data_IF_942526471459
#
_entry.id   IF_942526471459
#
_cell.length_a   1.000
_cell.length_b   1.000
_cell.length_c   1.000
_cell.angle_alpha   90.00
_cell.angle_beta   90.00
_cell.angle_gamma   90.00
#
_symmetry.space_group_name_H-M   'P 1'
#
loop_
_entity.id
_entity.type
_entity.pdbx_description
1 polymer ?
#
# COMPACT_ATOMS: atom_id res chain seq x y z
N UNK A 1 8.99 12.14 27.39
CA UNK A 1 10.13 12.95 27.08
C UNK A 1 9.23 13.64 25.37
N UNK A 2 9.93 14.92 25.05
CA UNK A 2 9.55 15.42 24.13
C UNK A 2 9.97 14.48 22.94
N UNK A 3 9.04 14.28 21.46
CA UNK A 3 9.34 13.48 20.73
C UNK A 3 9.17 14.52 18.93
N UNK A 4 10.45 14.22 18.79
CA UNK A 4 10.71 14.63 17.49
C UNK A 4 9.89 13.94 15.90
N UNK A 5 9.53 14.30 14.84
CA UNK A 5 9.81 13.64 13.71
C UNK A 5 10.60 14.41 12.55
N UNK A 6 11.96 13.87 12.71
CA UNK A 6 13.19 14.28 12.33
C UNK A 6 12.95 14.17 10.71
N UNK A 7 12.61 13.00 10.18
CA UNK A 7 12.35 12.94 8.91
C UNK A 7 11.24 12.17 8.24
N UNK A 8 10.73 12.29 7.18
CA UNK A 8 9.44 11.84 6.40
C UNK A 8 9.73 11.11 5.19
N UNK A 9 9.50 10.03 4.44
CA UNK A 9 9.74 9.62 3.16
C UNK A 9 8.94 9.13 2.68
N UNK A 10 8.43 8.50 1.05
CA UNK A 10 7.64 8.30 0.64
C UNK A 10 8.10 7.28 -0.21
N UNK A 11 7.17 6.14 -0.40
CA UNK A 11 7.40 5.28 -2.05
C UNK A 11 6.74 5.13 -2.84
N UNK A 12 6.59 5.66 -4.33
CA UNK A 12 5.34 5.41 -5.21
C UNK A 12 6.13 4.67 -5.83
N UNK A 13 5.30 3.85 -6.31
CA UNK A 13 5.79 2.28 -6.93
C UNK A 13 5.83 2.45 -9.09
N UNK A 14 6.78 2.61 -9.79
CA UNK A 14 6.54 2.36 -11.07
C UNK A 14 6.25 3.89 -11.36
N UNK A 15 6.11 3.61 -12.65
CA UNK A 15 5.63 5.15 -13.23
C UNK A 15 4.62 6.06 -13.39
N UNK A 16 3.90 6.87 -12.93
CA UNK A 16 2.33 7.10 -12.91
C UNK A 16 1.71 7.01 -13.91
N UNK A 17 0.26 6.42 -13.09
CA UNK A 17 -1.03 6.01 -14.22
C UNK A 17 -1.80 7.16 -14.37
N UNK A 18 -1.93 7.93 -15.38
CA UNK A 18 -3.02 8.26 -15.88
C UNK A 18 -4.43 7.64 -16.17
N UNK A 19 -5.90 8.80 -16.15
CA UNK A 19 -7.08 8.39 -16.15
C UNK A 19 -7.23 7.31 -17.63
N UNK A 20 -6.36 8.18 -18.48
CA UNK A 20 -6.75 7.32 -19.65
C UNK A 20 -6.33 5.85 -19.99
N UNK A 21 -5.17 5.85 -18.93
CA UNK A 21 -4.50 4.24 -19.58
C UNK A 21 -4.89 3.46 -17.80
N UNK A 22 -5.10 3.84 -16.77
CA UNK A 22 -5.49 2.55 -15.65
C UNK A 22 -6.28 1.80 -15.79
N UNK A 23 -6.93 1.71 -16.68
CA UNK A 23 -8.11 0.36 -16.74
C UNK A 23 -7.31 -0.53 -17.74
N UNK A 24 -6.22 -0.20 -18.44
CA UNK A 24 -4.96 -1.22 -19.26
C UNK A 24 -3.59 -1.51 -18.37
N UNK A 25 -3.93 -0.78 -16.89
CA UNK A 25 -3.09 -1.53 -16.13
C UNK A 25 -3.71 -2.39 -15.19
N UNK A 26 -4.66 -1.80 -14.42
CA UNK A 26 -5.83 -2.73 -13.39
C UNK A 26 -6.24 -3.96 -14.27
N UNK A 27 -6.54 -4.06 -15.69
CA UNK A 27 -7.31 -4.57 -16.55
C UNK A 27 -8.76 -4.45 -16.66
N UNK A 28 -8.75 -5.69 -17.64
CA UNK A 28 -10.53 -5.12 -18.19
C UNK A 28 -11.27 -7.02 -17.65
N UNK A 29 -12.28 -6.78 -16.54
CA UNK A 29 -12.72 -7.88 -15.95
C UNK A 29 -13.13 -8.70 -17.09
N UNK A 30 -13.18 -10.13 -17.49
CA UNK A 30 -13.63 -10.84 -18.60
C UNK A 30 -13.51 -9.96 -19.77
N UNK A 31 -12.78 -9.31 -20.06
CA UNK A 31 -12.57 -8.39 -21.42
C UNK A 31 -13.15 -7.39 -21.11
N UNK A 32 -14.35 -6.90 -20.78
CA UNK A 32 -15.03 -5.88 -20.50
C UNK A 32 -14.75 -4.01 -19.61
N UNK A 33 -15.43 -3.36 -20.63
CA UNK A 33 -14.65 -1.60 -20.19
C UNK A 33 -15.55 -2.23 -18.74
N UNK A 34 -15.37 -0.95 -17.94
CA UNK A 34 -15.80 -1.05 -16.36
C UNK A 34 -17.01 0.62 -16.75
N UNK A 35 -18.22 0.51 -16.70
CA UNK A 35 -19.39 1.41 -16.79
C UNK A 35 -19.37 2.46 -16.06
N UNK A 36 -18.92 2.51 -14.50
CA UNK A 36 -18.64 3.38 -13.71
C UNK A 36 -16.57 4.19 -13.92
N UNK A 37 -16.01 3.74 -14.20
CA UNK A 37 -14.67 4.28 -14.20
C UNK A 37 -14.79 5.91 -14.79
N UNK A 38 -15.75 6.55 -15.67
CA UNK A 38 -15.92 7.62 -15.84
C UNK A 38 -15.90 8.66 -14.51
N UNK A 39 -17.52 8.08 -14.88
CA UNK A 39 -18.13 8.72 -13.52
C UNK A 39 -17.35 8.55 -12.08
N UNK A 40 -17.17 7.68 -11.70
CA UNK A 40 -15.62 7.47 -10.15
C UNK A 40 -14.79 8.78 -10.51
N UNK A 41 -14.37 8.39 -11.63
CA UNK A 41 -12.89 9.57 -11.83
C UNK A 41 -13.19 10.80 -11.68
N UNK A 42 -14.33 11.16 -12.71
CA UNK A 42 -14.60 12.82 -12.85
C UNK A 42 -15.54 13.04 -11.44
N UNK A 43 -15.81 12.33 -10.41
CA UNK A 43 -16.06 12.56 -8.85
C UNK A 43 -15.22 12.88 -7.74
N UNK A 44 -13.97 11.99 -8.08
CA UNK A 44 -13.24 12.04 -6.99
C UNK A 44 -11.74 12.70 -7.42
N UNK A 45 -12.05 13.42 -8.55
CA UNK A 45 -10.53 14.27 -9.34
C UNK A 45 -9.31 13.86 -9.45
N UNK A 46 -9.07 12.59 -8.88
CA UNK A 46 -7.58 12.07 -9.37
C UNK A 46 -7.39 12.22 -10.43
N UNK A 47 -5.73 12.83 -11.22
CA UNK A 47 -5.61 12.91 -12.01
C UNK A 47 -4.22 11.69 -12.45
N UNK A 48 -3.82 11.16 -11.10
CA UNK A 48 -2.20 10.50 -11.32
C UNK A 48 -2.51 9.48 -10.01
N UNK A 49 -1.65 8.36 -10.29
CA UNK A 49 -1.74 7.43 -9.14
C UNK A 49 -1.01 6.99 -9.32
N UNK A 50 -0.61 5.52 -8.83
CA UNK A 50 0.73 4.61 -8.73
C UNK A 50 0.29 3.06 -8.43
N UNK A 51 0.97 2.24 -9.24
CA UNK A 51 0.36 0.56 -9.30
C UNK A 51 1.48 0.40 -8.96
N UNK A 52 1.83 -0.91 -7.86
CA UNK A 52 2.86 -2.29 -8.14
C UNK A 52 2.58 -3.04 -9.09
N UNK A 53 2.38 -2.70 -9.89
CA UNK A 53 1.95 -3.54 -11.59
C UNK A 53 3.31 -3.46 -12.76
N UNK A 54 3.65 -4.61 -13.07
CA UNK A 54 4.82 -4.36 -14.33
C UNK A 54 3.41 -4.32 -15.48
N UNK A 55 3.82 -3.17 -16.33
CA UNK A 55 3.11 -3.11 -17.12
C UNK A 55 3.11 -3.49 -18.55
N UNK A 56 4.28 -4.30 -18.46
CA UNK A 56 4.44 -5.69 -19.67
C UNK A 56 3.58 -6.86 -19.25
N UNK A 57 3.62 -7.31 -18.14
CA UNK A 57 3.25 -8.35 -17.68
C UNK A 57 2.36 -8.29 -17.49
N UNK A 58 1.46 -7.54 -16.64
CA UNK A 58 0.53 -7.02 -15.66
C UNK A 58 0.04 -7.72 -13.87
N UNK A 59 1.60 -8.25 -13.90
CA UNK A 59 1.92 -9.13 -12.73
C UNK A 59 2.26 -8.01 -11.62
N UNK A 60 2.07 -8.04 -10.07
CA UNK A 60 2.58 -7.59 -9.45
C UNK A 60 4.10 -7.45 -9.08
N UNK A 61 4.88 -6.37 -9.38
CA UNK A 61 6.25 -6.16 -8.42
C UNK A 61 6.30 -6.13 -7.83
N UNK A 62 5.74 -5.53 -7.20
CA UNK A 62 6.23 -5.33 -5.01
C UNK A 62 5.50 -6.21 -4.50
N UNK A 63 5.64 -6.57 -3.32
CA UNK A 63 5.18 -7.18 -1.81
C UNK A 63 5.02 -5.65 -1.28
N UNK A 64 4.10 -5.53 -0.69
CA UNK A 64 3.27 -4.78 0.33
C UNK A 64 4.56 -4.21 1.61
N UNK A 65 5.31 -5.39 1.93
CA UNK A 65 5.93 -5.01 2.65
C UNK A 65 7.34 -4.36 2.12
N UNK A 66 7.37 -5.26 0.71
CA UNK A 66 8.87 -4.15 0.32
C UNK A 66 8.43 -3.16 -0.12
N UNK A 67 7.30 -2.18 -0.39
CA UNK A 67 6.77 -0.78 -0.38
C UNK A 67 7.06 -0.08 0.57
N UNK A 68 6.72 -0.43 1.54
CA UNK A 68 6.88 -0.39 2.92
C UNK A 68 8.60 0.16 3.18
N UNK A 69 9.18 -1.39 3.22
CA UNK A 69 11.19 -1.19 2.58
C UNK A 69 11.79 -0.24 2.19
N UNK A 70 11.36 0.29 1.10
CA UNK A 70 11.39 1.21 0.30
C UNK A 70 11.59 2.83 0.45
N UNK A 71 10.41 3.18 1.28
CA UNK A 71 10.47 3.79 1.65
C UNK A 71 11.46 4.49 3.18
N UNK A 72 11.66 3.19 4.18
CA UNK A 72 12.14 3.32 4.74
C UNK A 72 13.32 3.79 4.43
N UNK A 73 13.77 2.89 3.60
CA UNK A 73 15.21 2.67 3.29
C UNK A 73 15.69 4.53 2.44
N UNK A 74 14.68 5.08 2.42
CA UNK A 74 14.87 6.59 1.74
C UNK A 74 14.90 7.58 2.81
N UNK A 75 14.74 7.11 4.03
CA UNK A 75 14.75 7.95 5.44
C UNK A 75 16.51 8.47 5.60
N UNK A 76 16.72 9.99 5.80
CA UNK A 76 18.49 10.13 6.21
C UNK A 76 18.11 10.97 7.62
N UNK A 77 17.30 10.88 8.74
CA UNK A 77 17.17 11.75 9.96
C UNK A 77 18.55 12.30 10.14
N UNK A 78 19.56 11.65 10.33
CA UNK A 78 20.69 12.71 10.56
C UNK A 78 21.88 12.12 9.50
N UNK A 79 23.17 12.45 9.65
CA UNK A 79 24.32 12.03 8.88
C UNK A 79 24.62 10.58 9.24
N UNK A 80 24.75 9.61 8.16
CA UNK A 80 25.39 7.73 8.28
C UNK A 80 24.42 7.00 8.98
N UNK A 81 22.80 7.96 8.91
CA UNK A 81 21.90 6.95 9.02
C UNK A 81 21.85 5.20 8.64
N UNK A 82 21.83 4.41 9.25
CA UNK A 82 21.50 3.23 8.69
C UNK A 82 20.29 2.69 9.49
N UNK A 83 19.74 1.73 8.60
CA UNK A 83 18.59 1.03 9.05
C UNK A 83 18.75 -0.01 10.47
N UNK A 84 20.11 -0.24 10.61
CA UNK A 84 20.50 -1.30 11.96
C UNK A 84 20.08 -0.03 13.48
N UNK A 85 20.06 1.32 12.70
CA UNK A 85 20.24 1.93 14.08
C UNK A 85 18.65 2.18 14.71
N UNK A 86 17.62 1.60 13.81
CA UNK A 86 16.08 1.89 13.99
C UNK A 86 16.03 0.86 15.63
N UNK A 87 15.55 1.24 16.31
CA UNK A 87 15.52 0.59 17.73
C UNK A 87 13.97 -0.32 17.99
N UNK A 88 12.87 0.60 17.10
CA UNK A 88 11.41 0.18 17.17
C UNK A 88 11.16 0.42 16.11
N UNK A 89 10.18 -0.57 14.90
CA UNK A 89 9.67 -0.38 13.97
C UNK A 89 8.06 -0.66 13.94
N UNK A 90 7.76 -0.04 13.48
CA UNK A 90 6.06 0.08 13.81
C UNK A 90 5.16 0.46 12.54
N UNK A 91 4.62 -0.96 11.70
CA UNK A 91 4.40 -0.94 10.33
C UNK A 91 2.75 -1.19 10.16
N UNK A 92 1.82 -0.53 9.56
CA UNK A 92 0.61 -0.15 9.64
C UNK A 92 0.10 -0.30 8.00
N UNK A 93 -0.71 -1.30 7.72
CA UNK A 93 -1.14 -1.30 6.59
C UNK A 93 -3.16 -2.16 6.83
N UNK A 94 -3.91 -1.75 6.07
CA UNK A 94 -5.42 -2.29 5.55
C UNK A 94 -4.87 -3.99 4.90
N UNK A 95 -3.70 -4.08 4.26
CA UNK A 95 -4.05 -5.41 3.81
C UNK A 95 -2.00 -5.80 3.38
N UNK A 96 -1.81 -6.73 4.48
CA UNK A 96 -1.00 -7.68 4.48
C UNK A 96 -0.12 -8.59 3.50
N UNK A 97 0.89 -8.71 2.82
CA UNK A 97 0.83 -9.81 2.08
C UNK A 97 0.54 -10.92 2.28
N UNK A 98 0.32 -11.69 3.70
CA UNK A 98 0.54 -12.66 4.47
C UNK A 98 -0.28 -12.43 5.70
N UNK A 99 -1.42 -13.51 5.99
CA UNK A 99 -1.73 -13.04 7.53
C UNK A 99 -0.79 -13.27 8.84
N UNK A 100 -0.38 -14.57 8.56
CA UNK A 100 1.14 -14.80 9.50
C UNK A 100 2.28 -14.78 9.05
N UNK A 101 3.34 -14.35 9.04
CA UNK A 101 3.68 -13.79 10.52
C UNK A 101 2.89 -12.12 10.10
N UNK A 102 3.08 -11.33 10.80
CA UNK A 102 2.48 -9.97 10.97
C UNK A 102 3.28 -9.10 9.88
N UNK A 103 2.63 -7.64 9.58
CA UNK A 103 3.44 -7.06 8.35
C UNK A 103 4.32 -5.97 8.84
N UNK A 104 4.59 -5.84 9.94
CA UNK A 104 5.81 -5.33 10.49
C UNK A 104 6.82 -6.35 10.56
N UNK A 105 7.04 -7.61 10.71
CA UNK A 105 7.83 -8.81 10.56
C UNK A 105 8.54 -9.10 9.43
N UNK A 106 7.58 -8.94 8.34
CA UNK A 106 7.72 -8.57 6.95
C UNK A 106 8.53 -7.87 6.45
N UNK A 107 8.29 -6.71 6.79
CA UNK A 107 8.96 -5.34 6.33
C UNK A 107 10.75 -5.36 7.06
N UNK A 108 10.45 -5.73 8.33
CA UNK A 108 11.87 -5.56 9.06
C UNK A 108 12.58 -7.24 8.60
N UNK A 109 11.96 -8.10 7.53
CA UNK A 109 13.05 -8.88 6.53
C UNK A 109 13.06 -7.99 5.55
N UNK A 110 12.14 -7.73 4.69
CA UNK A 110 12.59 -6.76 3.49
C UNK A 110 13.87 -5.86 3.92
N UNK A 111 14.12 -5.57 4.63
CA UNK A 111 14.75 -4.42 5.23
C UNK A 111 15.99 -5.20 5.78
N UNK A 112 15.95 -6.32 5.95
CA UNK A 112 17.26 -6.92 6.45
C UNK A 112 18.16 -6.13 7.61
N UNK A 113 16.97 -5.76 8.37
CA UNK A 113 17.48 -5.34 9.94
C UNK A 113 17.91 -6.40 10.84
N UNK A 114 18.73 -5.72 11.60
CA UNK A 114 19.08 -6.37 12.90
C UNK A 114 17.90 -6.62 13.44
N UNK A 115 17.95 -7.11 14.96
CA UNK A 115 16.90 -7.79 15.97
C UNK A 115 16.39 -6.13 16.47
N UNK A 116 15.28 -5.97 16.35
CA UNK A 116 15.01 -4.80 17.18
C UNK A 116 13.38 -5.07 17.51
N UNK A 117 12.62 -4.23 18.17
CA UNK A 117 11.28 -4.30 18.70
C UNK A 117 10.10 -3.93 17.38
N UNK A 118 9.44 -4.82 16.67
CA UNK A 118 8.49 -4.69 15.85
C UNK A 118 6.89 -5.04 16.29
N UNK A 119 6.52 -3.72 16.15
CA UNK A 119 4.45 -3.84 16.03
C UNK A 119 3.87 -3.71 14.32
N UNK A 120 3.02 -4.12 14.39
CA UNK A 120 2.36 -4.35 13.39
C UNK A 120 0.96 -4.13 14.09
N UNK A 121 0.17 -3.02 12.93
CA UNK A 121 -0.82 -2.24 13.09
C UNK A 121 -1.67 -3.00 11.99
N UNK A 122 -2.98 -2.83 12.08
CA UNK A 122 -3.81 -3.25 10.76
C UNK A 122 -5.46 -2.44 11.45
N UNK A 123 -5.94 -2.52 9.78
CA UNK A 123 -7.29 -1.81 9.79
C UNK A 123 -7.16 -0.71 8.30
N UNK A 124 -7.67 0.22 8.18
CA UNK A 124 -7.89 0.65 6.76
C UNK A 124 -7.02 2.01 7.09
N UNK A 125 -7.73 3.40 6.49
CA UNK A 125 -6.31 4.59 6.26
C UNK A 125 -5.97 4.74 8.28
N UNK A 126 -6.40 4.44 8.97
CA UNK A 126 -6.03 4.73 10.35
C UNK A 126 -5.00 3.59 10.52
N UNK A 127 -4.35 2.94 10.42
CA UNK A 127 -3.40 2.13 10.34
C UNK A 127 -1.76 2.45 10.19
N UNK A 128 -1.87 3.58 9.50
CA UNK A 128 -0.53 4.21 9.53
C UNK A 128 -0.67 5.24 10.57
N UNK A 129 -1.79 5.74 11.13
CA UNK A 129 -1.62 6.50 12.35
C UNK A 129 -1.60 5.85 14.29
N UNK A 130 -2.32 4.81 13.66
CA UNK A 130 -1.58 3.66 14.96
C UNK A 130 -0.19 3.35 15.32
N UNK A 131 0.13 3.02 13.99
CA UNK A 131 2.04 2.71 13.80
C UNK A 131 2.85 3.68 14.29
N UNK A 132 2.20 5.15 13.75
CA UNK A 132 2.39 6.38 14.21
C UNK A 132 2.42 6.64 15.27
N UNK A 133 1.23 6.29 16.03
CA UNK A 133 1.32 6.44 17.49
C UNK A 133 2.25 5.48 18.30
N UNK A 134 1.88 4.10 17.94
CA UNK A 134 2.72 3.34 18.96
C UNK A 134 4.01 3.58 18.72
N UNK A 135 5.02 3.82 17.50
CA UNK A 135 6.57 4.93 17.87
C UNK A 135 6.60 5.60 18.53
N UNK A 136 5.69 6.86 18.40
CA UNK A 136 5.78 7.96 19.03
C UNK A 136 5.63 7.18 20.85
N UNK A 137 4.58 6.69 21.35
CA UNK A 137 4.76 6.17 22.27
C UNK A 137 5.85 5.69 22.65
N UNK A 138 6.65 4.55 21.95
CA UNK A 138 7.78 3.96 22.51
C UNK A 138 8.91 4.95 22.87
N UNK A 139 9.25 6.35 21.44
CA UNK A 139 10.22 7.04 22.68
C UNK A 139 9.38 7.99 23.58
N UNK A 140 8.34 8.40 23.52
CA UNK A 140 7.71 9.19 24.72
C UNK A 140 7.84 8.51 26.34
N UNK A 141 7.75 7.19 26.05
CA UNK A 141 7.94 6.66 27.44
C UNK A 141 9.39 5.78 27.72
N UNK A 142 10.27 6.42 26.90
CA UNK A 142 11.74 6.11 27.10
C UNK A 142 12.29 4.29 26.74
N UNK A 143 11.41 3.65 26.00
CA UNK A 143 11.35 2.42 25.35
C UNK A 143 12.42 2.25 24.52
N UNK A 144 12.48 3.08 23.75
CA UNK A 144 13.49 3.38 23.03
C UNK A 144 14.07 4.79 22.41
N UNK A 145 14.95 5.31 22.12
CA UNK A 145 15.93 6.29 21.58
C UNK A 145 15.01 6.76 20.83
N UNK A 146 15.41 5.91 19.21
CA UNK A 146 14.36 5.92 18.22
C UNK A 146 13.49 5.25 17.80
N UNK A 147 12.47 5.44 17.35
CA UNK A 147 11.39 4.38 16.29
C UNK A 147 11.22 4.93 14.84
N UNK A 148 11.08 3.77 14.01
CA UNK A 148 10.43 4.54 12.49
C UNK A 148 8.98 3.84 12.68
N UNK A 149 8.15 4.81 12.23
CA UNK A 149 6.50 4.53 12.15
C UNK A 149 6.38 4.39 10.20
N UNK A 150 5.85 3.24 9.80
CA UNK A 150 5.25 3.28 8.35
C UNK A 150 3.88 2.77 8.42
N UNK A 151 3.68 3.15 6.82
CA UNK A 151 2.13 2.70 6.41
C UNK A 151 2.36 2.70 5.10
N UNK A 152 1.95 1.46 4.50
CA UNK A 152 1.57 0.74 2.94
C UNK A 152 0.85 0.16 2.73
N UNK A 153 0.48 0.34 1.22
CA UNK A 153 -0.90 0.13 0.54
C UNK A 153 -0.53 -0.82 -0.56
N UNK A 154 -0.84 -1.80 -0.94
CA UNK A 154 -1.29 -2.47 -2.43
C UNK A 154 -2.34 -2.82 -2.70
N UNK A 155 -3.10 -2.17 -2.58
CA UNK A 155 -4.35 -1.90 -2.98
C UNK A 155 -4.69 -2.85 -4.63
N UNK A 156 -3.71 -2.58 -5.36
CA UNK A 156 -3.74 -3.25 -6.56
C UNK A 156 -3.88 -5.09 -6.57
N UNK A 157 -3.62 -5.63 -5.64
CA UNK A 157 -3.65 -7.07 -5.34
C UNK A 157 -5.11 -7.54 -5.60
N UNK A 158 -5.82 -6.38 -4.99
CA UNK A 158 -6.94 -6.93 -4.71
C UNK A 158 -8.00 -6.59 -5.89
N UNK A 159 -7.78 -5.02 -6.38
CA UNK A 159 -8.62 -4.43 -7.92
C UNK A 159 -8.30 -4.38 -9.10
N UNK A 160 -6.82 -5.02 -9.30
CA UNK A 160 -6.82 -5.38 -10.78
C UNK A 160 -7.98 -6.84 -11.02
N UNK A 161 -8.10 -6.95 -12.27
CA UNK A 161 -8.98 -7.75 -13.38
C UNK A 161 -8.38 -9.51 -12.54
N UNK A 162 -7.44 -9.20 -12.84
CA UNK A 162 -7.21 -11.43 -12.21
C UNK A 162 -8.01 -11.11 -10.64
N UNK A 163 -8.17 -10.44 -10.09
CA UNK A 163 -8.21 -10.87 -8.43
C UNK A 163 -10.26 -11.25 -9.21
N UNK A 164 -11.13 -10.82 -10.36
CA UNK A 164 -12.49 -11.13 -9.94
C UNK A 164 -12.41 -12.05 -11.33
N UNK A 165 -11.50 -13.23 -11.58
CA UNK A 165 -11.52 -14.05 -12.69
C UNK A 165 -12.59 -15.24 -12.34
N UNK A 166 -12.48 -15.33 -10.86
CA UNK A 166 -13.49 -16.54 -9.91
C UNK A 166 -14.98 -16.15 -10.36
N UNK A 167 -15.07 -14.86 -10.86
CA UNK A 167 -16.87 -14.45 -10.62
C UNK A 167 -17.13 -15.13 -11.91
N UNK A 168 -18.54 -16.01 -12.28
CA UNK A 168 -19.24 -16.08 -13.25
C UNK A 168 -19.47 -14.69 -14.37
N UNK A 169 -18.81 -15.31 -15.55
CA UNK A 169 -19.56 -14.31 -16.29
C UNK A 169 -20.59 -14.33 -16.83
N UNK A 170 -21.86 -12.97 -16.83
CA UNK A 170 -22.96 -13.03 -17.31
C UNK A 170 -23.00 -12.89 -18.63
N UNK A 171 -23.55 -13.88 -19.67
CA UNK A 171 -23.69 -13.21 -20.85
C UNK A 171 -24.44 -12.42 -21.35
N UNK A 172 -25.62 -11.97 -20.52
CA UNK A 172 -25.94 -10.77 -20.53
C UNK A 172 -25.10 -9.17 -19.60
N UNK A 173 -24.15 -9.48 -20.26
CA UNK A 173 -23.42 -8.01 -19.83
C UNK A 173 -23.75 -6.57 -19.88
N UNK A 174 -25.34 -6.70 -20.62
CA UNK A 174 -25.77 -5.30 -21.03
C UNK A 174 -26.99 -5.20 -19.81
N UNK A 175 -27.49 -5.85 -19.50
CA UNK A 175 -28.33 -5.73 -18.31
C UNK A 175 -27.75 -6.23 -17.03
N UNK A 176 -26.76 -6.60 -16.70
CA UNK A 176 -25.83 -7.14 -15.64
C UNK A 176 -24.67 -7.23 -15.52
N UNK A 177 -23.84 -6.07 -14.68
CA UNK A 177 -22.55 -5.84 -14.65
C UNK A 177 -22.08 -6.97 -14.30
N UNK A 178 -20.65 -7.18 -15.15
CA UNK A 178 -19.77 -8.06 -14.37
C UNK A 178 -19.27 -8.23 -12.94
N UNK A 179 -19.15 -6.77 -12.00
CA UNK A 179 -19.10 -6.73 -11.15
C UNK A 179 -20.13 -6.06 -10.34
N UNK A 180 -20.42 -6.14 -9.14
CA UNK A 180 -21.11 -4.98 -8.32
C UNK A 180 -20.67 -3.38 -7.94
N UNK A 181 -21.22 -2.51 -8.17
CA UNK A 181 -20.86 -0.97 -8.35
C UNK A 181 -19.74 -1.05 -7.22
N UNK A 182 -20.08 -1.99 -5.42
CA UNK A 182 -19.68 -0.92 -4.49
C UNK A 182 -17.32 -1.92 -4.93
N UNK A 183 -17.77 -3.03 -6.00
CA UNK A 183 -16.54 -3.52 -5.92
C UNK A 183 -15.66 -2.86 -7.45
N UNK A 184 -16.84 -2.45 -8.38
CA UNK A 184 -15.73 -1.82 -9.32
C UNK A 184 -15.51 -0.19 -8.92
N UNK A 185 -16.21 0.13 -8.06
CA UNK A 185 -16.03 1.72 -7.44
C UNK A 185 -15.08 1.75 -7.03
N UNK A 186 -14.38 0.97 -5.99
CA UNK A 186 -12.92 1.09 -5.16
C UNK A 186 -11.67 0.75 -6.03
N UNK A 187 -11.93 0.11 -7.33
CA UNK A 187 -10.98 -0.05 -8.36
C UNK A 187 -10.56 1.28 -9.21
N UNK A 188 -10.93 2.37 -8.86
CA UNK A 188 -10.80 3.47 -9.18
C UNK A 188 -10.49 4.60 -8.29
N UNK A 189 -10.49 3.96 -6.87
CA UNK A 189 -10.54 5.05 -5.88
C UNK A 189 -8.70 4.80 -5.66
N UNK A 190 -8.46 3.13 -5.72
CA UNK A 190 -7.48 3.36 -4.51
C UNK A 190 -6.11 3.05 -5.33
N UNK A 191 -4.94 3.38 -4.95
CA UNK A 191 -3.75 2.84 -5.90
C UNK A 191 -2.57 2.16 -4.17
N UNK A 192 -1.55 2.21 -4.79
CA UNK A 192 -0.69 1.87 -4.14
C UNK A 192 0.62 2.78 -3.99
N UNK A 193 1.43 2.74 -2.15
CA UNK A 193 2.16 3.63 -1.74
C UNK A 193 2.92 2.45 -0.62
N UNK A 194 4.02 3.32 -0.40
CA UNK A 194 4.77 3.35 0.83
C UNK A 194 5.53 4.00 1.65
#
# INVERSE_FOLDING_TARGET
MEVYVNDIATFLPNEPVDNTEIEDVLGKVKGNRSRVKNMVLKNNGIQKRYYAIDRKTGKLNYTNAGLAAEAVKRLKPYEGFKINDIQCLCSGTTIADVIAPGHGLMVAGELGIGPCEVISTSGICLSGVTSFKAAWANVALGLSENAVATASELASSLIRSNFFEHLPGDPDFKNHPVVAFESDFLRWMLSDAG
#
